data_IF_593238708229
#
_entry.id   IF_593238708229
#
_cell.length_a   1.000
_cell.length_b   1.000
_cell.length_c   1.000
_cell.angle_alpha   90.00
_cell.angle_beta   90.00
_cell.angle_gamma   90.00
#
_symmetry.space_group_name_H-M   'P 1'
#
loop_
_entity.id
_entity.type
_entity.pdbx_description
1 polymer ?
#
# COMPACT_ATOMS: atom_id res chain seq x y z
N UNK A 1 81.99 53.72 -27.84
CA UNK A 1 82.19 52.11 -27.96
C UNK A 1 80.50 51.80 -27.90
N UNK A 2 79.76 51.67 -28.75
CA UNK A 2 79.12 51.08 -29.14
C UNK A 2 78.22 49.61 -28.83
N UNK A 3 76.86 49.62 -27.59
CA UNK A 3 76.44 48.24 -27.84
C UNK A 3 74.82 48.21 -28.42
N UNK A 4 74.57 47.31 -28.77
CA UNK A 4 73.34 47.25 -29.85
C UNK A 4 72.22 46.85 -29.42
N UNK A 5 71.27 47.53 -30.22
CA UNK A 5 69.66 47.36 -29.87
C UNK A 5 69.00 46.09 -30.00
N UNK A 6 68.58 45.91 -28.69
CA UNK A 6 67.72 44.81 -28.36
C UNK A 6 66.61 44.72 -29.19
N UNK A 7 66.21 44.55 -30.12
CA UNK A 7 64.88 44.32 -30.59
C UNK A 7 64.35 43.17 -30.15
N UNK A 8 63.01 43.32 -29.74
CA UNK A 8 62.56 42.11 -29.00
C UNK A 8 61.39 41.68 -30.14
N UNK A 9 61.10 40.66 -30.56
CA UNK A 9 60.06 40.21 -31.95
C UNK A 9 58.57 40.67 -31.13
N UNK A 10 57.97 40.83 -32.25
CA UNK A 10 56.26 41.16 -32.35
C UNK A 10 56.01 39.73 -32.48
N UNK A 11 55.25 39.21 -31.23
CA UNK A 11 55.07 37.63 -32.15
C UNK A 11 53.53 38.05 -32.50
N UNK A 12 53.63 37.43 -33.94
CA UNK A 12 52.61 37.27 -35.01
C UNK A 12 51.08 36.55 -34.08
N UNK A 13 50.13 37.82 -33.88
CA UNK A 13 48.74 37.18 -33.61
C UNK A 13 48.39 36.46 -34.63
N UNK A 14 48.25 35.34 -34.49
CA UNK A 14 47.78 34.07 -35.92
C UNK A 14 46.21 34.48 -35.06
N UNK A 15 45.23 35.25 -35.87
CA UNK A 15 44.04 34.89 -35.62
C UNK A 15 43.34 33.67 -36.41
N UNK A 16 43.53 32.39 -36.00
CA UNK A 16 42.83 31.49 -35.99
C UNK A 16 41.03 31.82 -36.31
N UNK A 17 41.05 32.35 -37.66
CA UNK A 17 39.58 32.84 -38.04
C UNK A 17 38.46 31.05 -38.04
N UNK A 18 38.39 30.66 -36.89
CA UNK A 18 37.63 29.49 -36.58
C UNK A 18 36.33 30.07 -37.64
N UNK A 19 36.18 29.29 -39.03
CA UNK A 19 34.52 29.69 -39.77
C UNK A 19 33.71 29.22 -38.85
N UNK A 20 33.14 30.23 -38.36
CA UNK A 20 32.03 29.55 -37.69
C UNK A 20 30.90 29.03 -38.87
N UNK A 21 30.94 27.50 -38.73
CA UNK A 21 29.53 27.14 -40.06
C UNK A 21 28.61 27.67 -39.62
N UNK A 22 27.48 28.42 -40.13
CA UNK A 22 26.56 28.78 -40.48
C UNK A 22 25.72 28.19 -39.15
N UNK A 23 24.82 28.43 -38.32
CA UNK A 23 24.29 28.29 -37.63
C UNK A 23 22.53 28.46 -37.99
N UNK A 24 21.98 27.24 -38.79
CA UNK A 24 21.39 26.88 -39.70
C UNK A 24 19.89 27.04 -38.76
N UNK A 25 19.63 28.42 -38.97
CA UNK A 25 18.49 28.31 -38.53
C UNK A 25 16.82 27.10 -38.71
N UNK A 26 16.35 26.98 -37.49
CA UNK A 26 15.35 25.53 -37.52
C UNK A 26 14.26 26.33 -38.23
N UNK A 27 14.10 25.76 -39.48
CA UNK A 27 13.03 25.83 -40.33
C UNK A 27 11.38 25.73 -39.65
N UNK A 28 10.19 26.50 -39.64
CA UNK A 28 9.06 26.23 -38.98
C UNK A 28 8.31 25.17 -39.67
N UNK A 29 8.52 24.40 -40.87
CA UNK A 29 8.28 22.94 -41.30
C UNK A 29 9.02 22.07 -40.02
N UNK A 30 10.17 22.29 -39.88
CA UNK A 30 10.94 20.85 -38.56
C UNK A 30 10.57 21.64 -37.47
N UNK A 31 10.24 22.50 -36.92
CA UNK A 31 9.15 22.62 -35.38
C UNK A 31 7.76 22.21 -36.07
N UNK A 32 7.16 22.57 -36.73
CA UNK A 32 5.74 22.13 -36.80
C UNK A 32 5.53 20.83 -36.98
N UNK A 33 6.29 19.66 -37.38
CA UNK A 33 6.25 18.29 -37.53
C UNK A 33 6.75 17.67 -36.11
N UNK A 34 7.95 18.23 -35.44
CA UNK A 34 8.05 17.71 -34.28
C UNK A 34 6.74 17.71 -33.26
N UNK A 35 6.26 19.12 -33.01
CA UNK A 35 5.23 19.41 -32.43
C UNK A 35 4.13 18.38 -32.29
N UNK A 36 3.59 17.91 -34.02
CA UNK A 36 2.67 17.57 -34.22
C UNK A 36 2.84 15.97 -34.80
N UNK A 37 4.31 15.34 -34.32
CA UNK A 37 4.60 13.95 -33.79
C UNK A 37 4.52 13.53 -31.94
N UNK A 38 4.95 14.97 -31.26
CA UNK A 38 5.18 14.71 -30.03
C UNK A 38 3.40 14.90 -29.83
N UNK A 39 2.54 15.36 -29.94
CA UNK A 39 1.24 15.68 -30.30
C UNK A 39 0.08 14.27 -30.39
N UNK A 40 0.87 13.66 -31.26
CA UNK A 40 0.22 12.52 -31.44
C UNK A 40 0.77 11.35 -30.47
N UNK A 41 1.85 11.10 -30.18
CA UNK A 41 2.30 10.09 -29.27
C UNK A 41 1.74 10.36 -28.26
N UNK A 42 1.38 11.86 -27.68
CA UNK A 42 1.16 12.17 -26.31
C UNK A 42 -0.28 11.70 -26.31
N UNK A 43 -1.16 11.58 -27.37
CA UNK A 43 -2.58 11.29 -27.33
C UNK A 43 -2.87 10.45 -27.44
N UNK A 44 -1.88 9.19 -27.28
CA UNK A 44 -2.05 7.78 -27.30
C UNK A 44 -1.80 7.10 -25.90
N UNK A 45 -0.47 7.86 -25.36
CA UNK A 45 -0.15 7.67 -24.02
C UNK A 45 -0.58 8.43 -23.03
N UNK A 46 -1.47 9.53 -22.93
CA UNK A 46 -1.83 10.05 -21.83
C UNK A 46 -3.67 9.25 -21.05
N UNK A 47 -4.35 8.46 -22.23
CA UNK A 47 -5.61 7.81 -21.61
C UNK A 47 -5.01 6.31 -21.38
N UNK A 48 -3.65 5.95 -21.56
CA UNK A 48 -3.00 4.55 -21.07
C UNK A 48 -2.55 4.75 -19.58
N UNK A 49 -2.26 5.63 -19.42
CA UNK A 49 -1.40 6.01 -18.36
C UNK A 49 -2.17 5.89 -16.68
N UNK A 50 -3.42 6.24 -16.80
CA UNK A 50 -4.37 6.12 -15.66
C UNK A 50 -4.31 4.85 -15.28
N UNK A 51 -4.98 4.50 -16.42
CA UNK A 51 -5.11 2.59 -16.58
C UNK A 51 -4.12 1.44 -16.04
N UNK A 52 -2.92 2.12 -16.43
CA UNK A 52 -1.09 1.06 -15.71
C UNK A 52 -1.34 1.65 -14.58
N UNK A 53 -1.84 2.86 -14.19
CA UNK A 53 -1.44 3.60 -12.68
C UNK A 53 -2.04 2.39 -12.12
N UNK A 54 -3.38 2.38 -12.60
CA UNK A 54 -4.59 1.40 -11.11
C UNK A 54 -4.26 0.39 -10.99
N UNK A 55 -3.91 -0.16 -12.38
CA UNK A 55 -3.23 -1.50 -12.38
C UNK A 55 -2.45 -1.54 -11.63
N UNK A 56 -1.38 -1.53 -11.15
CA UNK A 56 0.23 -1.11 -10.86
C UNK A 56 -0.21 -1.16 -9.61
N UNK A 57 -0.95 -0.11 -8.50
CA UNK A 57 -1.53 -0.37 -7.47
C UNK A 57 -2.54 -1.09 -6.81
N UNK A 58 -2.73 -2.07 -7.41
CA UNK A 58 -3.76 -3.20 -7.42
C UNK A 58 -2.67 -4.24 -7.72
N UNK A 59 -1.76 -4.21 -7.75
CA UNK A 59 -0.55 -5.39 -8.14
C UNK A 59 0.14 -5.50 -6.57
N UNK A 60 0.43 -3.82 -6.19
CA UNK A 60 0.76 -3.34 -5.33
C UNK A 60 -0.12 -4.11 -3.70
N UNK A 61 -1.43 -3.57 -3.89
CA UNK A 61 -1.79 -3.78 -2.70
C UNK A 61 -2.54 -5.65 -2.73
N UNK A 62 -2.06 -6.22 -4.01
CA UNK A 62 -2.33 -7.31 -3.51
C UNK A 62 -1.11 -7.98 -3.27
N UNK A 63 -0.02 -7.53 -3.28
CA UNK A 63 1.67 -8.27 -2.77
C UNK A 63 1.88 -7.98 -1.44
N UNK A 64 1.32 -6.68 -1.03
CA UNK A 64 1.08 -6.47 0.48
C UNK A 64 0.09 -7.46 0.89
N UNK A 65 -0.94 -7.67 0.46
CA UNK A 65 -2.00 -9.05 1.37
C UNK A 65 -1.30 -10.22 1.15
N UNK A 66 0.04 -10.61 0.10
CA UNK A 66 0.56 -12.00 0.22
C UNK A 66 1.44 -11.99 1.49
N UNK A 67 2.26 -10.40 1.30
CA UNK A 67 2.86 -10.66 2.50
C UNK A 67 2.14 -10.34 4.28
N UNK A 68 1.29 -10.06 4.42
CA UNK A 68 0.53 -10.44 5.42
C UNK A 68 0.23 -11.84 5.13
N UNK A 69 -0.60 -12.57 4.58
CA UNK A 69 -1.06 -14.00 4.71
C UNK A 69 0.52 -14.84 5.13
N UNK A 70 1.51 -14.61 4.36
CA UNK A 70 2.41 -14.99 4.56
C UNK A 70 2.63 -15.13 6.19
N UNK A 71 2.55 -13.84 6.98
CA UNK A 71 3.55 -13.31 8.38
C UNK A 71 2.26 -14.22 9.18
N UNK A 72 0.84 -14.39 8.72
CA UNK A 72 -0.06 -15.23 9.44
C UNK A 72 0.05 -16.82 9.46
N UNK A 73 0.14 -17.26 8.60
CA UNK A 73 0.90 -18.52 8.40
C UNK A 73 1.67 -18.52 9.66
N UNK A 74 2.88 -18.44 9.52
CA UNK A 74 3.84 -18.23 10.03
C UNK A 74 3.65 -17.91 11.51
N UNK A 75 2.99 -16.92 12.27
CA UNK A 75 2.25 -16.73 13.29
C UNK A 75 1.08 -18.07 13.47
N UNK A 76 0.90 -19.19 12.98
CA UNK A 76 -0.05 -20.23 13.44
C UNK A 76 0.95 -21.13 13.43
N UNK A 77 1.98 -21.16 12.60
CA UNK A 77 2.92 -22.14 12.96
C UNK A 77 3.51 -22.30 14.49
N UNK A 78 4.17 -20.85 14.85
CA UNK A 78 4.77 -20.77 16.17
C UNK A 78 3.47 -20.95 17.12
N UNK A 79 2.45 -20.68 17.07
CA UNK A 79 1.88 -20.56 17.88
C UNK A 79 0.65 -21.10 17.44
N UNK A 80 0.13 -21.99 16.85
CA UNK A 80 -0.77 -23.04 16.49
C UNK A 80 -2.49 -22.53 16.20
N UNK A 81 -2.54 -21.05 16.62
CA UNK A 81 -3.54 -20.65 16.01
C UNK A 81 -3.13 -19.03 15.56
N UNK A 82 -4.38 -18.61 14.36
CA UNK A 82 -4.13 -17.53 13.86
C UNK A 82 -4.81 -16.30 14.79
N UNK A 83 -3.72 -15.16 14.70
CA UNK A 83 -4.20 -14.58 15.67
C UNK A 83 -5.42 -13.74 15.85
N UNK A 84 -6.04 -13.57 17.03
CA UNK A 84 -7.58 -13.16 17.45
C UNK A 84 -7.46 -11.46 17.79
N UNK A 85 -8.39 -10.83 16.08
CA UNK A 85 -7.61 -9.05 16.05
C UNK A 85 -9.15 -8.81 16.63
N UNK A 86 -10.18 -9.69 16.93
CA UNK A 86 -11.65 -8.97 17.11
C UNK A 86 -11.96 -9.65 18.35
N UNK A 87 -12.96 -9.31 19.28
CA UNK A 87 -13.40 -9.62 20.36
C UNK A 87 -14.89 -10.34 20.21
N UNK A 88 -15.62 -9.92 18.80
CA UNK A 88 -17.11 -10.75 18.23
C UNK A 88 -16.71 -10.95 16.80
N UNK A 89 -17.15 -11.70 15.94
CA UNK A 89 -16.82 -12.09 14.66
C UNK A 89 -17.37 -10.97 13.81
N UNK A 90 -18.36 -9.56 13.96
CA UNK A 90 -18.65 -9.02 13.22
C UNK A 90 -18.04 -7.84 12.57
N UNK A 91 -16.64 -7.35 13.33
CA UNK A 91 -15.69 -6.67 12.95
C UNK A 91 -14.54 -7.27 12.68
N UNK A 92 -14.28 -8.11 11.45
CA UNK A 92 -13.03 -8.73 10.92
C UNK A 92 -12.29 -7.60 9.83
N UNK A 93 -11.82 -6.53 10.34
CA UNK A 93 -10.67 -5.54 9.86
C UNK A 93 -9.60 -5.22 10.57
N UNK A 94 -8.51 -5.28 9.41
CA UNK A 94 -7.36 -4.75 10.15
C UNK A 94 -7.01 -4.01 10.67
N UNK A 95 -7.96 -2.51 11.05
CA UNK A 95 -8.12 -1.56 11.83
C UNK A 95 -9.11 -0.97 12.99
N UNK A 96 -9.87 -2.47 13.27
CA UNK A 96 -10.52 -2.11 14.06
C UNK A 96 -9.95 -2.13 15.04
N UNK A 97 -10.43 -1.59 16.06
CA UNK A 97 -10.09 -0.65 17.27
C UNK A 97 -8.91 -0.08 17.42
N UNK A 98 -8.25 0.25 16.29
CA UNK A 98 -7.03 0.92 15.93
C UNK A 98 -7.60 2.54 16.40
N UNK A 99 -6.25 3.35 17.06
CA UNK A 99 -6.45 4.47 17.30
C UNK A 99 -5.54 5.78 16.10
N UNK A 100 -5.97 6.57 16.20
CA UNK A 100 -5.35 7.79 15.25
C UNK A 100 -3.67 8.14 15.90
N UNK A 101 -3.07 7.83 16.87
CA UNK A 101 -1.91 8.00 17.71
C UNK A 101 -1.06 7.10 16.93
N UNK A 102 0.78 7.20 17.07
CA UNK A 102 1.80 6.49 16.68
C UNK A 102 2.13 5.49 17.69
N UNK A 103 2.05 6.13 19.36
CA UNK A 103 1.71 5.22 19.96
C UNK A 103 0.71 4.78 20.76
N UNK A 104 -0.73 4.80 19.78
CA UNK A 104 -1.77 4.38 20.03
C UNK A 104 -2.25 2.68 19.99
N UNK A 105 -3.17 2.22 20.08
CA UNK A 105 -3.40 0.74 20.03
C UNK A 105 -3.49 0.22 18.54
N UNK A 106 -2.72 -0.44 17.58
CA UNK A 106 -3.15 -0.97 16.84
C UNK A 106 -3.07 -2.68 16.66
N UNK A 107 -3.92 -3.05 17.15
CA UNK A 107 -3.88 -4.85 17.30
C UNK A 107 -3.22 -5.89 16.08
N UNK A 108 -3.47 -5.77 14.75
CA UNK A 108 -3.39 -6.40 13.74
C UNK A 108 -1.50 -5.81 13.54
N UNK A 109 -1.20 -4.67 13.60
CA UNK A 109 0.39 -4.14 13.53
C UNK A 109 1.27 -4.70 14.63
N UNK A 110 0.90 -4.50 15.62
CA UNK A 110 1.17 -5.16 17.07
C UNK A 110 1.62 -6.41 17.20
N UNK A 111 0.56 -7.46 17.00
CA UNK A 111 0.93 -8.61 16.67
C UNK A 111 1.85 -8.93 15.76
N UNK A 112 2.02 -8.41 14.33
CA UNK A 112 2.47 -9.33 13.45
C UNK A 112 4.39 -8.04 13.75
N UNK A 113 4.20 -7.61 14.04
CA UNK A 113 5.28 -6.40 14.37
C UNK A 113 5.84 -6.72 15.49
N UNK A 114 5.42 -7.32 16.80
CA UNK A 114 6.00 -7.66 18.08
C UNK A 114 6.60 -6.28 18.79
N UNK A 115 6.01 -5.33 18.24
CA UNK A 115 6.18 -3.81 18.59
C UNK A 115 5.43 -2.95 18.19
N UNK A 116 5.25 -1.75 19.13
CA UNK A 116 4.50 -0.72 18.65
C UNK A 116 4.74 0.21 17.31
N UNK A 117 4.13 0.72 16.61
CA UNK A 117 4.17 1.98 15.46
C UNK A 117 5.08 2.80 15.60
N UNK A 118 5.61 3.11 16.56
CA UNK A 118 6.31 4.36 17.60
C UNK A 118 7.34 3.58 17.74
N UNK A 119 7.93 2.22 17.34
CA UNK A 119 9.08 1.55 17.82
C UNK A 119 9.15 1.13 19.77
N UNK A 120 8.02 1.32 19.82
CA UNK A 120 8.06 0.69 21.91
C UNK A 120 7.75 -0.14 21.70
N UNK A 121 8.02 -0.39 23.38
CA UNK A 121 7.71 -2.13 23.78
C UNK A 121 6.59 -2.21 23.56
N UNK A 122 5.61 -3.11 23.63
CA UNK A 122 4.36 -3.55 23.83
C UNK A 122 3.68 -3.63 25.34
N UNK A 123 2.49 -3.05 25.28
CA UNK A 123 1.93 -2.40 26.77
C UNK A 123 2.25 -4.07 27.39
N UNK A 124 2.19 -4.58 28.72
CA UNK A 124 2.36 -5.78 29.29
C UNK A 124 1.10 -6.24 29.76
N UNK A 125 -0.29 -5.67 28.88
CA UNK A 125 -1.29 -6.42 29.35
C UNK A 125 -1.29 -7.46 28.57
N UNK A 126 -1.75 -8.76 28.97
CA UNK A 126 -1.64 -9.98 28.85
C UNK A 126 -3.12 -10.90 28.41
N UNK A 127 -3.88 -10.13 29.01
CA UNK A 127 -5.34 -10.41 28.80
C UNK A 127 -6.34 -9.71 28.82
N UNK A 128 -7.63 -9.90 28.23
CA UNK A 128 -8.65 -8.88 27.60
C UNK A 128 -9.16 -9.31 26.53
N UNK A 129 -10.22 -8.91 26.26
CA UNK A 129 -10.90 -9.22 24.60
C UNK A 129 -11.58 -7.96 23.60
N UNK A 130 -10.58 -7.92 22.47
CA UNK A 130 -9.84 -9.34 22.37
C UNK A 130 -8.37 -9.15 23.18
N UNK A 131 -7.97 -10.28 23.18
CA UNK A 131 -6.55 -10.55 23.78
C UNK A 131 -5.17 -9.69 23.20
N UNK A 132 -4.85 -9.06 24.17
CA UNK A 132 -3.85 -7.71 23.70
C UNK A 132 -2.85 -8.53 22.51
N UNK A 133 -1.84 -7.92 22.21
CA UNK A 133 -0.87 -8.31 21.53
C UNK A 133 0.39 -8.96 22.02
N UNK A 134 0.33 -8.37 23.40
CA UNK A 134 1.34 -8.80 24.34
C UNK A 134 0.80 -10.73 24.96
N UNK A 135 0.07 -10.67 24.87
CA UNK A 135 -0.78 -12.49 25.38
C UNK A 135 -1.00 -13.02 24.07
N UNK A 136 -0.76 -12.49 22.25
CA UNK A 136 -1.04 -13.28 21.63
C UNK A 136 0.88 -13.69 21.32
N UNK A 137 1.32 -12.83 20.82
CA UNK A 137 3.12 -13.02 20.64
C UNK A 137 3.52 -12.40 21.45
N UNK A 138 3.63 -13.81 22.61
CA UNK A 138 4.81 -13.62 23.53
C UNK A 138 5.81 -13.54 23.47
N UNK A 139 6.80 -14.20 22.38
CA UNK A 139 7.69 -13.88 21.78
C UNK A 139 8.10 -12.64 21.12
N UNK A 140 7.56 -11.85 21.39
CA UNK A 140 7.79 -10.62 20.73
C UNK A 140 8.58 -10.87 19.02
N UNK A 141 7.83 -12.15 18.38
CA UNK A 141 8.42 -12.43 16.67
C UNK A 141 7.79 -11.61 15.90
N UNK A 142 8.65 -10.91 15.48
CA UNK A 142 8.52 -9.95 14.05
C UNK A 142 8.12 -10.64 12.56
N UNK A 143 6.84 -10.85 12.49
CA UNK A 143 6.50 -11.89 11.36
C UNK A 143 6.01 -10.79 10.00
N UNK A 144 5.67 -9.80 10.50
CA UNK A 144 5.65 -8.94 9.31
C UNK A 144 6.45 -7.71 9.62
N UNK A 145 6.91 -6.76 8.25
CA UNK A 145 7.94 -5.70 8.79
C UNK A 145 6.94 -4.66 7.91
N UNK A 146 6.34 -3.38 8.82
CA UNK A 146 5.72 -2.02 8.66
C UNK A 146 6.95 -0.99 7.98
N UNK A 147 7.01 -0.01 7.19
CA UNK A 147 7.12 1.01 6.89
C UNK A 147 6.28 1.85 6.69
N UNK A 148 6.37 3.67 7.18
CA UNK A 148 5.34 4.58 6.64
C UNK A 148 4.47 4.71 5.47
N UNK A 149 4.92 3.67 4.56
CA UNK A 149 3.90 3.59 3.17
C UNK A 149 3.07 2.90 3.55
N UNK A 150 3.10 1.77 4.10
CA UNK A 150 1.53 1.21 5.12
C UNK A 150 0.54 1.49 5.80
N UNK A 151 0.77 3.24 6.48
CA UNK A 151 0.19 3.55 7.17
C UNK A 151 -0.16 4.94 6.75
N UNK A 152 -1.50 5.73 7.00
CA UNK A 152 -1.92 7.17 7.19
C UNK A 152 -0.84 7.72 7.25
N UNK A 153 0.05 8.55 6.78
CA UNK A 153 0.94 9.73 7.18
C UNK A 153 -0.24 10.78 7.45
N UNK A 154 0.67 11.90 8.44
CA UNK A 154 0.16 13.33 8.38
C UNK A 154 0.17 13.44 7.03
N UNK A 155 1.29 13.67 6.09
CA UNK A 155 1.23 14.23 4.43
C UNK A 155 0.11 14.02 3.94
N UNK A 156 -0.74 12.77 3.95
CA UNK A 156 -1.84 11.98 3.12
C UNK A 156 -3.10 12.85 3.61
N UNK A 157 -3.14 13.03 4.98
CA UNK A 157 -4.20 13.63 5.46
C UNK A 157 -4.16 15.53 5.10
N UNK A 158 -2.74 15.80 4.95
CA UNK A 158 -2.80 17.05 4.34
C UNK A 158 -2.89 17.59 2.53
N UNK A 159 -2.59 16.21 2.18
CA UNK A 159 -3.25 16.16 0.57
C UNK A 159 -4.44 15.64 0.38
N UNK A 160 -5.40 15.43 1.69
CA UNK A 160 -6.57 15.16 1.02
C UNK A 160 -6.99 13.86 0.45
N UNK A 161 -5.96 12.82 1.00
CA UNK A 161 -5.73 11.34 0.59
C UNK A 161 -6.75 10.46 1.76
N UNK A 162 -6.71 10.91 2.69
CA UNK A 162 -7.52 10.30 3.92
C UNK A 162 -7.75 11.30 4.74
N UNK A 163 -8.95 10.73 5.54
CA UNK A 163 -9.49 12.00 7.03
C UNK A 163 -8.53 11.84 8.10
N UNK A 164 -8.43 12.91 8.89
CA UNK A 164 -7.33 13.15 9.64
C UNK A 164 -8.08 11.88 11.06
N UNK A 165 -9.32 11.74 11.25
CA UNK A 165 -9.58 10.19 12.13
C UNK A 165 -8.88 8.77 12.09
N UNK A 166 -7.81 8.90 10.62
CA UNK A 166 -7.86 7.45 10.13
C UNK A 166 -6.03 7.85 10.23
N UNK A 167 -5.79 8.33 10.69
CA UNK A 167 -4.25 8.86 11.10
C UNK A 167 -3.19 7.80 11.26
N UNK A 168 -2.20 6.97 10.80
CA UNK A 168 -1.62 5.98 11.20
C UNK A 168 -2.26 4.77 11.17
N UNK A 169 -3.83 4.52 10.87
CA UNK A 169 -4.30 3.49 10.31
C UNK A 169 -3.39 2.69 9.02
N UNK A 170 -3.20 1.42 9.44
CA UNK A 170 -3.03 0.79 7.83
C UNK A 170 -3.94 0.54 6.76
N UNK A 171 -3.30 1.19 5.46
CA UNK A 171 -3.54 1.49 4.14
C UNK A 171 -3.42 0.65 3.33
N UNK A 172 -4.12 0.24 2.33
CA UNK A 172 -3.58 -0.21 0.96
C UNK A 172 -2.90 0.72 -0.44
N UNK A 173 -2.61 0.57 -1.17
CA UNK A 173 -1.95 1.09 -2.29
C UNK A 173 -2.96 2.34 -2.68
N UNK A 174 -4.47 2.38 -2.60
CA UNK A 174 -5.56 3.44 -2.51
C UNK A 174 -6.09 4.41 -1.99
N UNK A 175 -5.20 4.37 -0.64
CA UNK A 175 -4.97 4.76 0.57
C UNK A 175 -6.58 4.16 0.82
N UNK A 176 -6.51 3.27 0.90
CA UNK A 176 -8.12 2.49 1.49
C UNK A 176 -7.90 1.77 2.95
N UNK A 177 -8.48 2.21 3.96
CA UNK A 177 -8.23 2.03 5.59
C UNK A 177 -9.21 0.32 5.22
N UNK A 178 -10.16 0.41 4.41
CA UNK A 178 -11.48 -0.69 4.88
C UNK A 178 -10.97 -2.02 4.40
N UNK A 179 -9.69 -2.38 5.17
CA UNK A 179 -9.63 -3.87 4.74
C UNK A 179 -9.81 -5.21 5.05
N UNK A 180 -10.48 -5.82 4.72
CA UNK A 180 -11.12 -7.20 5.52
C UNK A 180 -10.14 -7.95 6.06
N UNK A 181 -10.03 -9.23 6.66
CA UNK A 181 -9.39 -10.37 6.94
C UNK A 181 -9.79 -11.10 7.55
N UNK A 182 -10.30 -12.51 7.28
CA UNK A 182 -10.78 -13.67 7.73
C UNK A 182 -9.74 -14.70 7.66
N UNK A 183 -9.80 -15.58 8.66
CA UNK A 183 -9.36 -16.58 9.21
C UNK A 183 -9.88 -17.74 9.37
N UNK A 184 -9.26 -18.95 9.25
CA UNK A 184 -9.73 -20.31 9.55
C UNK A 184 -9.31 -20.24 11.13
N UNK A 185 -10.77 -20.04 11.92
CA UNK A 185 -10.23 -19.77 13.71
C UNK A 185 -10.40 -21.50 14.24
N UNK A 186 -11.17 -22.93 13.22
CA UNK A 186 -11.28 -23.91 14.12
C UNK A 186 -10.27 -24.73 13.37
N UNK A 187 -9.48 -24.55 12.61
CA UNK A 187 -8.18 -24.97 11.90
C UNK A 187 -8.95 -26.25 10.95
N UNK A 188 -9.78 -26.07 10.37
CA UNK A 188 -9.97 -27.43 9.54
C UNK A 188 -9.86 -26.96 7.89
N UNK A 189 -8.94 -25.81 7.89
CA UNK A 189 -8.71 -26.00 6.10
C UNK A 189 -9.18 -25.21 5.44
N UNK A 190 -10.93 -24.72 5.99
CA UNK A 190 -11.61 -24.35 4.99
C UNK A 190 -11.90 -22.85 5.75
N UNK A 191 -12.03 -21.72 5.36
CA UNK A 191 -12.80 -20.42 5.78
C UNK A 191 -14.17 -20.22 5.61
N UNK A 192 -15.47 -20.61 6.28
CA UNK A 192 -16.47 -20.89 6.43
C UNK A 192 -17.32 -20.37 7.31
N UNK A 193 -18.86 -20.18 7.26
CA UNK A 193 -19.78 -19.77 8.43
C UNK A 193 -19.01 -20.33 10.35
N UNK A 194 -18.46 -21.20 10.32
CA UNK A 194 -17.98 -21.68 11.41
C UNK A 194 -17.18 -20.52 11.93
N UNK A 195 -15.88 -20.15 11.59
CA UNK A 195 -15.33 -19.29 11.49
C UNK A 195 -15.45 -17.93 12.23
N UNK A 196 -16.50 -17.20 11.67
CA UNK A 196 -17.03 -15.76 11.56
C UNK A 196 -18.67 -16.38 11.91
N UNK A 197 -18.51 -16.24 13.32
CA UNK A 197 -19.78 -16.08 14.25
C UNK A 197 -20.62 -14.68 14.03
N UNK A 198 -20.22 -13.91 13.47
CA UNK A 198 -20.69 -12.61 13.48
C UNK A 198 -20.92 -11.95 12.04
N UNK A 199 -20.84 -12.71 10.79
CA UNK A 199 -21.08 -12.64 9.49
C UNK A 199 -19.16 -12.41 8.87
N UNK A 200 -19.07 -12.50 7.64
CA UNK A 200 -18.19 -11.88 6.32
C UNK A 200 -18.37 -10.22 6.78
N UNK A 201 -17.25 -9.88 6.54
CA UNK A 201 -17.33 -8.38 6.23
C UNK A 201 -18.18 -8.49 4.40
N UNK A 202 -19.06 -7.92 4.36
CA UNK A 202 -20.15 -7.88 3.16
C UNK A 202 -19.75 -6.89 2.54
N UNK A 203 -19.16 -6.73 1.05
CA UNK A 203 -19.13 -5.78 -0.09
C UNK A 203 -20.49 -5.12 0.01
N UNK A 204 -20.64 -3.71 0.06
CA UNK A 204 -22.36 -3.16 0.35
C UNK A 204 -21.60 -1.81 -0.86
N UNK A 205 -22.85 -1.54 -1.77
CA UNK A 205 -22.78 -0.90 -2.67
C UNK A 205 -23.43 0.55 -2.38
N UNK A 206 -23.04 1.16 -2.20
CA UNK A 206 -23.21 2.81 -1.83
C UNK A 206 -23.13 3.26 -3.09
N UNK A 207 -24.40 4.04 -3.87
CA UNK A 207 -24.06 4.57 -5.19
C UNK A 207 -23.50 3.72 -6.05
N UNK A 208 -22.49 4.30 -6.94
CA UNK A 208 -21.39 4.10 -7.57
C UNK A 208 -20.64 3.07 -7.36
N UNK A 209 -20.36 3.04 -5.46
CA UNK A 209 -18.90 2.47 -5.10
C UNK A 209 -19.23 1.75 -4.22
N UNK A 210 -19.01 0.72 -4.49
CA UNK A 210 -18.38 -0.21 -3.67
C UNK A 210 -17.28 -0.39 -1.96
N UNK A 211 -18.41 -0.30 -1.06
CA UNK A 211 -17.55 -0.51 0.18
C UNK A 211 -17.42 -1.59 0.71
N UNK A 212 -16.04 -1.77 1.63
CA UNK A 212 -16.18 -3.04 2.53
C UNK A 212 -17.14 -2.62 4.14
N UNK A 213 -18.27 -3.24 4.26
CA UNK A 213 -19.07 -3.10 5.46
C UNK A 213 -18.76 -4.05 6.72
N UNK A 214 -18.68 -3.77 8.16
CA UNK A 214 -19.06 -5.06 8.89
C UNK A 214 -20.45 -6.01 8.53
N UNK A 215 -21.06 -6.51 8.39
CA UNK A 215 -22.29 -6.79 8.14
C UNK A 215 -22.44 -8.23 9.42
N UNK A 216 -23.56 -7.84 10.14
CA UNK A 216 -24.56 -9.15 11.09
C UNK A 216 -25.36 -10.27 10.25
N UNK A 217 -25.42 -10.63 9.72
CA UNK A 217 -26.06 -11.33 8.27
C UNK A 217 -25.38 -12.34 8.60
N UNK A 218 -26.18 -13.20 9.91
CA UNK A 218 -25.58 -15.18 9.95
C UNK A 218 -25.85 -15.89 9.02
N UNK A 219 -25.53 -16.46 8.04
CA UNK A 219 -25.81 -17.52 7.07
C UNK A 219 -24.31 -18.64 7.69
N UNK A 220 -25.11 -19.32 9.13
CA UNK A 220 -24.69 -20.70 9.73
C UNK A 220 -24.76 -21.44 8.63
N UNK A 221 -23.87 -21.31 7.15
CA UNK A 221 -23.99 -22.82 6.28
C UNK A 221 -22.72 -23.25 6.62
N UNK A 222 -22.54 -24.72 6.42
CA UNK A 222 -21.67 -25.54 6.52
C UNK A 222 -20.72 -26.02 5.17
N UNK A 223 -22.29 -25.12 4.15
CA UNK A 223 -22.09 -26.12 3.17
C UNK A 223 -21.38 -25.27 1.96
N UNK A 224 -19.73 -25.13 1.57
CA UNK A 224 -19.21 -24.21 0.84
C UNK A 224 -18.34 -23.29 1.69
N UNK A 225 -17.07 -23.26 1.03
CA UNK A 225 -16.12 -22.31 2.06
C UNK A 225 -15.22 -21.84 1.14
N UNK A 226 -14.15 -21.33 1.52
CA UNK A 226 -12.63 -20.59 0.85
C UNK A 226 -11.45 -22.04 1.37
N UNK A 227 -10.98 -23.24 0.35
CA UNK A 227 -9.84 -23.60 0.87
C UNK A 227 -8.90 -22.33 1.35
N UNK A 228 -8.49 -21.78 2.25
CA UNK A 228 -7.55 -20.89 3.16
C UNK A 228 -7.16 -20.73 4.08
N UNK A 229 -6.31 -20.79 4.82
CA UNK A 229 -6.37 -20.57 6.35
C UNK A 229 -6.51 -18.89 6.44
N UNK A 230 -6.26 -18.01 5.68
CA UNK A 230 -6.05 -16.54 5.61
C UNK A 230 -6.61 -16.34 4.11
N UNK A 231 -7.42 -15.37 4.43
CA UNK A 231 -7.92 -14.01 3.15
C UNK A 231 -7.98 -12.90 3.92
N UNK A 232 -6.90 -12.03 2.80
CA UNK A 232 -7.73 -10.38 2.80
C UNK A 232 -8.32 -10.14 1.34
N UNK A 233 -8.83 -8.83 2.16
CA UNK A 233 -9.42 -8.48 0.75
C UNK A 233 -10.07 -7.08 1.41
N UNK A 234 -9.88 -6.11 -0.17
CA UNK A 234 -10.77 -4.91 0.01
C UNK A 234 -11.17 -4.38 -1.42
N UNK A 235 -11.82 -3.05 -1.44
CA UNK A 235 -12.59 -2.64 -2.31
C UNK A 235 -11.95 -1.74 -3.38
N UNK A 236 -10.92 -1.70 -4.40
CA UNK A 236 -10.27 -0.36 -4.93
C UNK A 236 -11.50 0.70 -5.02
N UNK A 237 -11.00 2.15 -5.32
CA UNK A 237 -11.45 2.78 -5.96
C UNK A 237 -12.95 2.82 -7.15
N UNK A 238 -14.03 3.15 -7.06
CA UNK A 238 -14.53 2.83 -8.76
C UNK A 238 -15.07 1.15 -8.61
N UNK A 239 -14.63 0.53 -7.58
CA UNK A 239 -15.60 -0.83 -7.77
C UNK A 239 -16.98 -0.98 -7.50
N UNK A 240 -17.76 -1.79 -8.16
CA UNK A 240 -19.18 -1.89 -8.70
C UNK A 240 -19.74 -3.03 -8.38
N UNK A 241 -19.05 -3.62 -8.30
CA UNK A 241 -19.54 -5.66 -7.68
C UNK A 241 -18.07 -6.31 -7.25
N UNK A 242 -18.92 -7.30 -6.19
CA UNK A 242 -17.77 -7.89 -5.78
C UNK A 242 -16.44 -8.75 -6.61
N UNK A 243 -17.08 -8.83 -8.19
CA UNK A 243 -15.54 -9.52 -8.65
C UNK A 243 -14.35 -8.28 -8.97
N UNK A 244 -14.38 -7.21 -8.85
CA UNK A 244 -13.41 -6.06 -8.86
C UNK A 244 -12.70 -6.33 -7.33
N UNK A 245 -13.21 -6.93 -6.49
CA UNK A 245 -12.51 -6.96 -4.87
C UNK A 245 -10.72 -7.10 -5.05
N UNK A 246 -10.18 -6.73 -4.36
CA UNK A 246 -8.41 -7.34 -4.74
C UNK A 246 -8.14 -7.98 -3.69
N UNK A 247 -8.10 -9.32 -3.38
CA UNK A 247 -7.90 -10.56 -2.51
C UNK A 247 -6.87 -11.24 -2.65
N UNK A 248 -6.53 -11.53 -1.74
CA UNK A 248 -5.34 -12.65 -1.55
C UNK A 248 -5.65 -13.28 -0.37
N UNK A 249 -4.97 -14.28 -0.14
CA UNK A 249 -5.37 -15.49 0.44
C UNK A 249 -4.20 -16.16 0.61
N UNK A 250 -4.33 -17.53 1.42
CA UNK A 250 -2.59 -18.54 1.55
C UNK A 250 -3.72 -19.50 2.42
#
# INVERSE_FOLDING_TARGET
MRLPDFSIPHHRSLRLAGRIRGARGFTLIELLTVIALLGILAAILIPTAGSAKSAALRAKTRAQFSQWATGFEQFRQEYGSYPQLYPSATQKFVNTGATATPSGNHLFHDILAGVRRDGQSLPAATTGNPTPAAGQNTRRIRFVSFTDADFVMPADVTAGNAPSNQLYFIRDAFYNTSIAVVTDSNLDGVINGRDSSGGFPAATVAGSSLTIRPTTVLTTGTTGGTHAGVVFYCAPPGATSENELIMSWR
#
